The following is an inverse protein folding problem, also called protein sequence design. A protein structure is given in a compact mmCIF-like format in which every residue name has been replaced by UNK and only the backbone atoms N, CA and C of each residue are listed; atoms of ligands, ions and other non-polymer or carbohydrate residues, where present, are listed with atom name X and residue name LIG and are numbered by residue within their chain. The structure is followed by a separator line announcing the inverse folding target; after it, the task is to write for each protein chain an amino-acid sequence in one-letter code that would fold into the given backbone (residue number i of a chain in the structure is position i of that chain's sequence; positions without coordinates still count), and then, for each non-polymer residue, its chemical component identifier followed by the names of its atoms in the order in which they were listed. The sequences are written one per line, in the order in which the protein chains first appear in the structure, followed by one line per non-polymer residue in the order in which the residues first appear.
data_IF_727284194164
#
_entry.id   IF_727284194164
#
_cell.length_a   1.000
_cell.length_b   1.000
_cell.length_c   1.000
_cell.angle_alpha   90.00
_cell.angle_beta   90.00
_cell.angle_gamma   90.00
#
_symmetry.space_group_name_H-M   'P 1'
#
loop_
_entity.id
_entity.type
_entity.pdbx_description
1 polymer ?
#
# COMPACT_ATOMS: atom_id res chain seq x y z
N UNK A 1 -5.72 -3.59 33.19
CA UNK A 1 -6.81 -2.95 32.01
C UNK A 1 -6.34 -2.81 30.79
N UNK A 2 -5.74 -3.89 30.40
CA UNK A 2 -4.87 -3.96 29.18
C UNK A 2 -5.35 -4.59 27.85
N UNK A 3 -6.21 -3.51 26.86
CA UNK A 3 -6.52 -4.29 26.02
C UNK A 3 -6.95 -2.78 24.97
N UNK A 4 -6.28 -1.98 25.25
CA UNK A 4 -6.45 -0.74 24.61
C UNK A 4 -5.29 -0.12 23.60
N UNK A 5 -3.79 -0.86 23.65
CA UNK A 5 -3.08 -0.73 22.78
C UNK A 5 -3.35 -1.64 21.80
N UNK A 6 -3.17 -2.46 21.62
CA UNK A 6 -3.85 -3.85 20.39
C UNK A 6 -4.84 -3.41 19.74
N UNK A 7 -5.55 -2.30 19.71
CA UNK A 7 -6.85 -2.60 18.76
C UNK A 7 -6.38 -1.86 17.25
N UNK A 8 -6.07 -2.46 16.62
CA UNK A 8 -6.80 -2.02 14.66
C UNK A 8 -8.04 -1.69 14.60
N UNK A 9 -8.42 -0.70 13.99
CA UNK A 9 -9.18 -0.24 13.49
C UNK A 9 -9.93 -0.84 12.21
N UNK A 10 -10.50 -1.70 12.18
CA UNK A 10 -10.34 -2.74 11.36
C UNK A 10 -11.72 -2.51 10.01
N UNK A 11 -12.37 -1.05 10.58
CA UNK A 11 -13.17 0.13 9.99
C UNK A 11 -12.07 0.59 8.58
N UNK A 12 -11.09 1.14 9.17
CA UNK A 12 -10.84 2.02 8.54
C UNK A 12 -9.36 1.09 7.88
N UNK A 13 -8.60 0.15 7.93
CA UNK A 13 -8.07 -0.68 7.05
C UNK A 13 -9.15 -1.77 5.98
N UNK A 14 -9.94 -1.79 6.49
CA UNK A 14 -10.81 -2.64 5.37
C UNK A 14 -11.38 -1.54 4.43
N UNK A 15 -11.61 -0.61 4.58
CA UNK A 15 -12.02 0.78 3.74
C UNK A 15 -11.02 0.66 2.79
N UNK A 16 -9.72 0.94 3.39
CA UNK A 16 -8.26 1.28 2.41
C UNK A 16 -8.48 -0.05 1.10
N UNK A 17 -8.70 -1.06 2.01
CA UNK A 17 -8.75 -2.41 0.74
C UNK A 17 -9.42 -2.82 0.04
N UNK A 18 -10.59 -2.08 0.43
CA UNK A 18 -11.86 -2.32 -0.54
C UNK A 18 -11.05 -1.29 -2.05
N UNK A 19 -11.10 -0.13 -1.22
CA UNK A 19 -10.61 0.75 -2.20
C UNK A 19 -9.46 0.59 -3.15
N UNK A 20 -8.78 -0.32 -2.68
CA UNK A 20 -7.49 -0.92 -3.56
C UNK A 20 -7.96 -2.13 -4.32
N UNK A 21 -8.65 -3.25 -4.23
CA UNK A 21 -9.68 -4.01 -5.04
C UNK A 21 -10.59 -3.39 -5.86
N UNK A 22 -10.84 -2.44 -5.72
CA UNK A 22 -11.89 -1.94 -6.72
C UNK A 22 -11.37 -1.31 -7.89
N UNK A 23 -9.79 -0.61 -7.52
CA UNK A 23 -8.76 -0.01 -8.38
C UNK A 23 -7.98 -1.06 -9.20
N UNK A 24 -8.59 -2.18 -8.96
CA UNK A 24 -8.11 -2.95 -9.55
C UNK A 24 -6.19 -4.06 -8.68
N UNK A 25 -6.21 -3.34 -7.80
CA UNK A 25 -4.81 -3.76 -7.00
C UNK A 25 -4.82 -5.07 -6.17
N UNK A 26 -4.08 -5.82 -6.43
CA UNK A 26 -4.06 -6.83 -5.23
C UNK A 26 -3.53 -6.77 -3.97
N UNK A 27 -4.05 -7.56 -2.98
CA UNK A 27 -4.36 -7.04 -1.92
C UNK A 27 -3.64 -8.69 -0.94
N UNK A 28 -2.17 -8.95 -0.66
CA UNK A 28 -1.74 -9.95 0.60
C UNK A 28 -1.28 -9.23 1.44
N UNK A 29 -1.96 -10.52 2.67
CA UNK A 29 -1.57 -10.36 4.08
C UNK A 29 -0.36 -10.96 4.67
N UNK A 30 0.65 -10.62 5.06
CA UNK A 30 2.25 -10.72 5.64
C UNK A 30 1.59 -10.23 7.42
N UNK A 31 2.43 -11.23 7.75
CA UNK A 31 2.73 -11.17 9.25
C UNK A 31 2.61 -9.76 10.02
N UNK A 32 3.21 -8.92 9.66
CA UNK A 32 3.13 -7.40 10.25
C UNK A 32 2.63 -6.29 9.38
N UNK A 33 2.64 -6.91 7.92
CA UNK A 33 2.21 -5.71 7.13
C UNK A 33 1.34 -6.18 5.94
N UNK A 34 0.40 -5.40 5.42
CA UNK A 34 -0.54 -5.52 4.19
C UNK A 34 0.13 -5.03 2.90
N UNK A 35 0.86 -6.08 2.00
CA UNK A 35 1.04 -5.72 0.43
C UNK A 35 -0.44 -5.37 -0.19
N UNK A 36 0.03 -4.08 -1.02
CA UNK A 36 -0.99 -3.91 -2.05
C UNK A 36 -0.15 -3.87 -3.27
N UNK A 37 -0.32 -4.33 -4.32
CA UNK A 37 0.35 -4.88 -5.42
C UNK A 37 -0.68 -4.64 -6.97
N UNK A 38 -0.03 -3.39 -8.14
CA UNK A 38 -0.99 -3.30 -9.02
C UNK A 38 -0.29 -4.62 -9.83
N UNK A 39 -1.28 -5.50 -10.52
CA UNK A 39 -1.41 -5.83 -11.88
C UNK A 39 -0.56 -5.37 -13.03
N UNK A 40 -1.03 -4.11 -13.11
CA UNK A 40 -0.65 -3.21 -14.25
C UNK A 40 0.27 -2.63 -13.79
N UNK A 41 1.60 -2.85 -12.84
CA UNK A 41 2.64 -2.81 -13.05
C UNK A 41 3.63 -3.06 -13.66
N UNK A 42 3.80 -4.31 -13.90
CA UNK A 42 4.14 -5.21 -15.13
C UNK A 42 4.35 -4.76 -15.91
N UNK A 43 3.82 -3.56 -16.96
CA UNK A 43 3.84 -2.83 -18.09
C UNK A 43 5.13 -2.12 -18.16
N UNK A 44 5.81 -1.66 -17.56
CA UNK A 44 6.77 -0.68 -17.46
C UNK A 44 5.78 0.80 -17.23
N UNK A 45 4.63 1.09 -16.63
CA UNK A 45 4.05 2.11 -15.84
C UNK A 45 3.53 2.23 -15.35
N UNK A 46 4.53 2.90 -14.12
CA UNK A 46 4.11 3.06 -12.78
C UNK A 46 3.03 4.12 -12.94
N UNK A 47 1.67 2.87 -12.35
CA UNK A 47 0.24 4.09 -12.51
C UNK A 47 0.47 4.40 -10.79
N UNK A 48 0.69 5.54 -10.53
CA UNK A 48 0.65 6.25 -9.46
C UNK A 48 -1.04 6.08 -8.61
N UNK A 49 -1.44 5.50 -7.71
CA UNK A 49 -2.50 5.30 -7.07
C UNK A 49 -3.14 6.74 -6.38
N UNK A 50 -2.95 7.60 -7.06
CA UNK A 50 -3.34 8.82 -6.77
C UNK A 50 -5.08 8.92 -5.71
N UNK A 51 -5.46 8.20 -6.44
CA UNK A 51 -7.39 8.38 -5.83
C UNK A 51 -7.23 7.87 -4.73
N UNK A 52 -6.29 6.62 -4.32
CA UNK A 52 -5.89 5.50 -2.91
C UNK A 52 -5.10 6.43 -2.20
N UNK A 53 -4.04 7.20 -2.74
CA UNK A 53 -3.41 8.05 -1.57
C UNK A 53 -3.89 9.32 -1.40
N UNK A 54 -4.73 9.89 -2.04
CA UNK A 54 -5.71 10.76 -1.85
C UNK A 54 -7.21 10.38 -0.82
N UNK A 55 -7.39 9.51 -0.59
CA UNK A 55 -8.62 8.59 -0.06
C UNK A 55 -7.45 8.21 1.63
N UNK A 56 -6.26 7.88 1.37
CA UNK A 56 -5.78 7.40 2.86
C UNK A 56 -5.44 8.74 3.50
N UNK A 57 -4.85 9.73 2.69
CA UNK A 57 -4.53 10.91 3.22
C UNK A 57 -5.91 11.82 4.12
N UNK A 58 -6.52 11.42 3.27
CA UNK A 58 -8.19 12.37 3.91
C UNK A 58 -8.60 11.53 5.20
N UNK A 59 -8.24 10.21 5.22
CA UNK A 59 -8.50 9.44 6.20
C UNK A 59 -7.58 9.37 7.48
N UNK A 60 -6.63 10.58 7.36
CA UNK A 60 -5.73 10.27 8.49
C UNK A 60 -4.76 9.49 7.84
N UNK A 61 -3.93 8.72 7.13
CA UNK A 61 -3.08 8.02 6.96
C UNK A 61 -1.50 8.66 6.21
N UNK A 62 -1.11 8.54 7.26
CA UNK A 62 0.28 9.04 6.98
C UNK A 62 1.10 8.13 5.38
N UNK A 63 1.61 9.06 4.51
CA UNK A 63 2.35 8.46 3.41
C UNK A 63 3.40 8.71 3.02
N UNK A 64 4.63 7.60 3.12
CA UNK A 64 5.80 8.09 2.77
C UNK A 64 6.31 7.31 1.63
N UNK A 65 6.97 7.96 0.44
CA UNK A 65 7.03 7.40 -0.89
C UNK A 65 8.54 7.20 -0.53
N UNK A 66 8.73 5.98 -1.54
CA UNK A 66 10.09 5.68 -1.44
C UNK A 66 10.47 5.21 -3.31
N UNK A 67 11.10 4.59 -3.85
CA UNK A 67 11.50 3.98 -5.15
C UNK A 67 11.17 2.74 -5.04
N UNK A 68 9.34 2.59 -5.81
CA UNK A 68 8.76 1.62 -6.17
C UNK A 68 7.88 1.33 -5.70
N UNK A 69 7.84 1.81 -4.47
CA UNK A 69 6.71 1.47 -3.11
C UNK A 69 6.31 2.70 -2.40
N UNK A 70 5.18 2.83 -1.84
CA UNK A 70 4.73 3.44 -1.22
C UNK A 70 4.12 3.22 0.38
N UNK A 71 4.57 3.44 1.21
CA UNK A 71 4.62 3.09 2.72
C UNK A 71 3.28 3.88 3.22
N UNK A 72 2.21 3.14 3.55
CA UNK A 72 1.51 3.77 4.32
C UNK A 72 1.09 3.16 5.73
N UNK A 73 0.66 4.51 6.75
CA UNK A 73 0.97 4.05 7.81
C UNK A 73 -0.57 4.82 8.66
N UNK A 74 -1.07 4.29 9.50
CA UNK A 74 -2.34 4.91 10.11
C UNK A 74 -2.17 5.03 11.80
N UNK A 75 -2.32 6.12 12.67
CA UNK A 75 -2.01 5.92 14.11
C UNK A 75 -2.92 4.47 14.59
N UNK A 76 -4.19 4.87 14.85
CA UNK A 76 -5.26 3.52 14.52
C UNK A 76 -5.35 2.59 13.99
N UNK A 77 -3.93 2.03 12.97
CA UNK A 77 -4.09 0.64 12.44
C UNK A 77 -2.62 -0.09 12.97
N UNK A 78 -2.95 -0.72 13.45
CA UNK A 78 -1.01 -1.25 13.44
C UNK A 78 0.06 -1.32 12.46
N UNK A 79 -1.17 -2.59 11.57
CA UNK A 79 -0.29 -3.32 10.37
C UNK A 79 -0.13 -1.96 9.54
N UNK A 80 1.39 -1.77 8.54
CA UNK A 80 1.74 -1.10 7.78
C UNK A 80 1.20 -0.94 7.01
N UNK A 81 0.78 -0.91 5.85
CA UNK A 81 0.46 -1.03 4.34
C UNK A 81 1.30 -0.56 3.05
N UNK A 82 1.68 -1.71 2.29
CA UNK A 82 2.55 -0.92 1.47
C UNK A 82 2.37 -1.26 -0.05
N UNK A 83 1.89 0.01 -0.35
CA UNK A 83 1.82 -0.23 -1.90
C UNK A 83 3.52 -0.49 -2.99
N UNK A 84 3.00 -1.59 -4.00
CA UNK A 84 4.25 -1.49 -5.02
C UNK A 84 3.78 -1.26 -5.64
N UNK A 85 4.79 -0.31 -6.48
CA UNK A 85 4.38 0.57 -7.47
C UNK A 85 4.71 -0.40 -9.06
N UNK A 86 5.70 -1.50 -9.02
CA UNK A 86 6.17 -2.47 -9.73
C UNK A 86 7.41 -1.96 -9.50
N UNK A 87 8.80 -2.82 -9.77
CA UNK A 87 9.78 -2.72 -10.23
C UNK A 87 9.98 -1.95 -11.40
N UNK A 88 10.42 -0.48 -11.33
CA UNK A 88 10.77 0.24 -12.27
C UNK A 88 12.47 -0.67 -12.42
N UNK A 89 11.68 -1.46 -13.34
CA UNK A 89 13.39 -2.51 -13.90
C UNK A 89 13.67 -1.20 -14.86
N UNK A 90 14.49 -0.09 -14.50
CA UNK A 90 15.53 0.29 -15.18
C UNK A 90 15.88 -0.71 -15.93
N UNK A 91 16.53 -0.69 -17.09
CA UNK A 91 17.25 -1.62 -17.91
C UNK A 91 18.47 -2.53 -17.08
N UNK A 92 18.12 -3.57 -17.19
CA UNK A 92 19.72 -4.28 -16.30
C UNK A 92 20.37 -4.35 -17.83
N UNK A 93 21.25 -3.89 -17.93
CA UNK A 93 21.85 -3.91 -18.89
C UNK A 93 22.76 -5.31 -18.62
N UNK A 94 22.76 -6.11 -18.95
CA UNK A 94 23.17 -7.36 -19.17
C UNK A 94 24.97 -7.28 -19.59
N UNK A 95 25.89 -6.64 -18.51
CA UNK A 95 27.21 -6.80 -18.74
C UNK A 95 27.91 -8.29 -19.14
N UNK A 96 28.20 -8.18 -20.77
CA UNK A 96 28.53 -9.36 -21.12
C UNK A 96 30.10 -9.78 -20.60
#
# INVERSE_FOLDING_TARGET
MEAARDRTDWSILSTLLRLAQREGWRVEFEADQVLVSSRRATAGVIVLPSRLIRHARASGWQAAIAPGRIGLRHPAVRQAVTLRLGEGRGPSHPTA
#
